data_IF_039388400301
#
_entry.id   IF_039388400301
#
_cell.length_a   1.000
_cell.length_b   1.000
_cell.length_c   1.000
_cell.angle_alpha   90.00
_cell.angle_beta   90.00
_cell.angle_gamma   90.00
#
_symmetry.space_group_name_H-M   'P 1'
#
loop_
_entity.id
_entity.type
_entity.pdbx_description
1 polymer ?
#
# COMPACT_ATOMS: atom_id res chain seq x y z
N UNK A 1 13.49 3.96 -6.15
CA UNK A 1 11.77 4.41 -5.79
C UNK A 1 11.12 3.28 -5.55
N UNK A 2 9.99 3.45 -5.10
CA UNK A 2 9.29 2.86 -4.50
C UNK A 2 8.99 1.23 -5.16
N UNK A 3 8.67 2.05 -6.67
CA UNK A 3 8.46 0.79 -7.41
C UNK A 3 9.58 0.03 -8.37
N UNK A 4 10.97 0.25 -7.84
CA UNK A 4 12.05 -0.41 -7.94
C UNK A 4 12.49 -1.35 -6.16
N UNK A 5 11.74 -1.20 -5.50
CA UNK A 5 12.26 -2.02 -4.01
C UNK A 5 11.66 -3.38 -4.11
N UNK A 6 12.95 -4.45 -3.80
CA UNK A 6 12.46 -5.80 -3.63
C UNK A 6 10.98 -5.79 -2.64
N UNK A 7 9.83 -6.66 -2.86
CA UNK A 7 8.56 -6.79 -3.06
C UNK A 7 8.45 -7.00 -1.53
N UNK A 8 9.01 -8.17 -0.88
CA UNK A 8 9.82 -8.20 0.72
C UNK A 8 10.16 -6.91 1.41
N UNK A 9 10.72 -5.94 1.13
CA UNK A 9 10.61 -4.44 2.03
C UNK A 9 9.63 -3.78 1.74
N UNK A 10 8.26 -3.71 1.01
CA UNK A 10 7.16 -3.15 0.78
C UNK A 10 5.91 -3.10 1.69
N UNK A 11 5.86 -2.31 2.63
CA UNK A 11 4.41 -2.30 3.08
C UNK A 11 3.31 -1.66 3.15
N UNK A 12 2.31 -1.40 2.79
CA UNK A 12 0.96 -0.67 2.48
C UNK A 12 0.54 0.26 3.91
N UNK A 13 0.37 1.56 3.90
CA UNK A 13 -0.01 2.11 4.84
C UNK A 13 -0.85 3.29 4.17
N UNK A 14 -2.08 4.14 5.15
CA UNK A 14 -2.49 5.43 4.57
C UNK A 14 -1.94 6.48 5.36
N UNK A 15 -1.31 5.97 6.55
CA UNK A 15 -0.68 7.37 6.95
C UNK A 15 -2.58 8.05 7.67
N UNK A 16 -3.61 7.29 7.89
CA UNK A 16 -4.84 8.21 8.19
C UNK A 16 -4.48 8.80 9.32
N UNK A 17 -4.85 9.74 10.29
CA UNK A 17 -5.77 10.73 9.33
C UNK A 17 -5.22 11.59 8.39
N UNK A 18 -3.85 12.15 8.08
CA UNK A 18 -3.33 12.74 7.41
C UNK A 18 -2.86 12.30 6.07
N UNK A 19 -2.07 12.61 5.26
CA UNK A 19 -1.45 12.20 4.05
C UNK A 19 -2.83 11.85 2.80
N UNK A 20 -3.73 12.83 2.83
CA UNK A 20 -5.00 11.92 1.31
C UNK A 20 -4.02 11.57 0.61
N UNK A 21 -4.36 10.50 -0.22
CA UNK A 21 -3.66 10.69 -1.17
C UNK A 21 -4.06 10.76 -2.03
N UNK A 22 -3.52 11.33 -3.55
CA UNK A 22 -3.84 11.86 -4.61
C UNK A 22 -4.98 12.08 -5.48
N UNK A 23 -5.89 10.67 -5.23
CA UNK A 23 -7.26 9.97 -5.77
C UNK A 23 -8.07 10.53 -4.97
N UNK A 24 -7.68 10.87 -3.55
CA UNK A 24 -8.62 12.10 -2.36
C UNK A 24 -8.26 13.01 -1.96
N UNK A 25 -8.08 14.04 -2.80
CA UNK A 25 -7.25 15.53 -2.63
C UNK A 25 -8.40 16.40 -1.87
N UNK A 26 -7.76 16.73 -0.55
CA UNK A 26 -8.30 17.41 0.25
C UNK A 26 -9.47 17.28 1.65
N UNK A 27 -9.28 15.76 1.64
CA UNK A 27 -10.37 15.42 2.36
C UNK A 27 -9.42 14.79 3.02
N UNK A 28 -10.25 14.32 5.02
CA UNK A 28 -9.74 13.91 5.57
C UNK A 28 -8.85 12.34 5.00
N UNK A 29 -7.70 11.55 5.59
CA UNK A 29 -7.42 10.27 4.98
C UNK A 29 -8.11 8.98 6.10
N UNK A 30 -8.74 8.00 5.11
CA UNK A 30 -9.29 6.92 5.71
C UNK A 30 -8.55 5.97 5.50
N UNK A 31 -8.35 4.62 6.47
CA UNK A 31 -8.34 3.27 6.09
C UNK A 31 -8.56 2.90 4.38
N UNK A 32 -9.91 3.07 4.28
CA UNK A 32 -10.59 3.08 3.04
C UNK A 32 -10.22 3.01 1.93
N UNK A 33 -8.76 4.08 1.87
CA UNK A 33 -8.46 4.90 0.62
C UNK A 33 -7.24 3.35 0.31
N UNK A 34 -6.93 2.54 1.38
CA UNK A 34 -5.52 1.33 1.09
C UNK A 34 -5.17 1.24 -0.59
N UNK A 35 -6.73 0.39 -0.67
CA UNK A 35 -7.27 -0.51 -2.24
C UNK A 35 -6.40 0.41 -3.38
N UNK A 36 -6.65 1.64 -3.07
CA UNK A 36 -6.70 2.81 -4.41
C UNK A 36 -5.06 3.08 -4.05
N UNK A 37 -3.87 2.95 -2.93
CA UNK A 37 -2.91 3.62 -3.16
C UNK A 37 -2.05 2.18 -3.70
N UNK A 38 -3.04 0.75 -2.95
CA UNK A 38 -2.35 -0.65 -3.34
C UNK A 38 -2.45 -0.69 -5.59
N UNK A 39 -3.27 -0.28 -5.71
CA UNK A 39 -3.55 -0.40 -7.03
C UNK A 39 -2.51 0.50 -7.60
N UNK A 40 -2.60 2.36 -7.32
CA UNK A 40 -1.48 2.59 -7.93
C UNK A 40 0.42 2.72 -7.96
N UNK A 41 -0.09 1.96 -6.65
CA UNK A 41 1.66 1.08 -6.71
C UNK A 41 1.88 0.06 -7.37
N UNK A 42 0.62 -0.82 -7.56
CA UNK A 42 1.13 -2.05 -8.89
C UNK A 42 1.00 -1.41 -10.05
N UNK A 43 0.04 -0.51 -10.70
CA UNK A 43 0.37 0.35 -11.71
C UNK A 43 1.65 0.81 -11.99
N UNK A 44 2.85 1.23 -10.89
CA UNK A 44 3.46 1.29 -10.83
C UNK A 44 4.67 0.69 -11.93
N UNK A 45 4.44 -0.65 -10.70
CA UNK A 45 5.24 -1.18 -10.58
C UNK A 45 5.06 -2.96 -11.89
N UNK A 46 4.28 -3.05 -12.64
CA UNK A 46 3.82 -3.53 -13.57
C UNK A 46 2.97 -5.08 -13.28
N UNK A 47 2.63 -4.96 -11.61
CA UNK A 47 2.02 -6.52 -11.35
C UNK A 47 0.94 -6.25 -11.06
N UNK A 48 -0.27 -7.43 -10.86
CA UNK A 48 -1.16 -7.66 -10.05
C UNK A 48 -1.70 -7.05 -8.85
N UNK A 49 -2.58 -6.15 -8.68
CA UNK A 49 -3.22 -5.63 -7.44
C UNK A 49 -2.91 -6.51 -6.33
N UNK A 50 -3.75 -7.51 -6.69
CA UNK A 50 -3.55 -8.92 -5.66
C UNK A 50 -2.89 -9.50 -4.67
N UNK A 51 -1.75 -9.86 -6.14
CA UNK A 51 -0.70 -10.17 -5.91
C UNK A 51 0.01 -9.07 -4.57
N UNK A 52 0.40 -7.72 -5.13
CA UNK A 52 1.19 -6.63 -4.16
C UNK A 52 0.25 -6.43 -3.20
N UNK A 53 -1.32 -6.79 -2.94
CA UNK A 53 -1.74 -6.56 -1.52
C UNK A 53 -1.46 -7.66 -0.72
N UNK A 54 -1.02 -9.17 -1.41
CA UNK A 54 -0.76 -10.57 -0.59
C UNK A 54 0.53 -10.53 -0.39
N UNK A 55 1.61 -10.41 -0.89
CA UNK A 55 2.83 -9.84 -0.83
C UNK A 55 2.98 -9.04 0.60
N UNK A 56 2.45 -7.86 0.43
CA UNK A 56 2.39 -6.44 1.36
C UNK A 56 1.61 -7.41 2.62
N UNK A 57 0.57 -7.46 3.02
CA UNK A 57 -0.08 -8.63 3.92
C UNK A 57 0.86 -9.43 4.78
N UNK A 58 1.78 -10.40 3.92
CA UNK A 58 2.03 -10.95 4.41
C UNK A 58 3.86 -10.57 5.14
N UNK A 59 4.12 -9.25 4.32
CA UNK A 59 5.14 -8.56 4.89
C UNK A 59 5.10 -7.85 6.15
N UNK A 60 4.11 -7.52 6.34
CA UNK A 60 3.48 -6.36 7.44
C UNK A 60 3.06 -7.88 8.35
N UNK A 61 2.15 -8.95 8.52
CA UNK A 61 2.25 -9.37 8.96
C UNK A 61 3.52 -10.48 10.25
N UNK A 62 4.46 -10.57 9.04
CA UNK A 62 6.08 -10.96 9.71
C UNK A 62 6.62 -10.09 10.67
N UNK A 63 6.58 -8.59 9.82
CA UNK A 63 7.15 -7.40 10.71
C UNK A 63 6.27 -7.28 12.00
N UNK A 64 5.55 -7.46 12.14
CA UNK A 64 4.64 -7.11 13.29
C UNK A 64 4.19 -8.17 14.25
N UNK A 65 4.42 -9.32 13.84
CA UNK A 65 4.44 -10.70 14.42
C UNK A 65 2.78 -11.31 14.58
N UNK A 66 1.76 -10.75 13.64
CA UNK A 66 0.64 -11.03 13.38
C UNK A 66 0.16 -12.50 13.14
N UNK A 67 1.18 -13.24 12.93
CA UNK A 67 0.59 -14.55 12.77
C UNK A 67 -0.49 -15.16 13.89
#
# INVERSE_FOLDING_TARGET
>A
MAAELPAEAIVLETDAPDMAPSMHPGQRNSPEHLPDICRALAELRGVDAEELAASSSRNAAELFGWD
#
